data_IF_286823491033
#
_entry.id   IF_286823491033
#
_cell.length_a   1.000
_cell.length_b   1.000
_cell.length_c   1.000
_cell.angle_alpha   90.00
_cell.angle_beta   90.00
_cell.angle_gamma   90.00
#
_symmetry.space_group_name_H-M   'P 1'
#
loop_
_entity.id
_entity.type
_entity.pdbx_description
1 polymer ?
#
# COMPACT_ATOMS: atom_id res chain seq x y z
N UNK A 1 27.79 -14.26 -14.66
CA UNK A 1 26.01 -14.17 -14.49
C UNK A 1 25.14 -13.51 -15.26
N UNK A 2 24.47 -13.92 -16.21
CA UNK A 2 23.49 -12.90 -17.09
C UNK A 2 22.67 -11.75 -16.34
N UNK A 3 22.61 -10.86 -17.12
CA UNK A 3 21.60 -10.16 -16.82
C UNK A 3 20.15 -10.33 -16.08
N UNK A 4 19.41 -11.05 -17.09
CA UNK A 4 18.45 -11.66 -17.02
C UNK A 4 18.16 -12.93 -16.15
N UNK A 5 19.07 -12.69 -14.93
CA UNK A 5 19.16 -14.01 -13.88
C UNK A 5 18.88 -12.74 -12.85
N UNK A 6 19.74 -12.22 -12.98
CA UNK A 6 19.34 -10.93 -11.89
C UNK A 6 18.47 -10.22 -11.72
N UNK A 7 17.38 -9.96 -12.84
CA UNK A 7 15.98 -9.50 -12.94
C UNK A 7 15.08 -10.44 -11.52
N UNK A 8 15.46 -10.22 -10.38
CA UNK A 8 14.77 -11.01 -9.84
C UNK A 8 13.33 -11.66 -9.72
N UNK A 9 13.16 -13.19 -9.89
CA UNK A 9 11.97 -13.22 -10.00
C UNK A 9 11.25 -12.82 -8.45
N UNK A 10 9.72 -12.38 -8.85
CA UNK A 10 8.88 -12.09 -7.93
C UNK A 10 8.90 -12.92 -6.59
N UNK A 11 9.47 -12.86 -5.03
CA UNK A 11 8.98 -13.51 -3.88
C UNK A 11 7.59 -13.93 -4.49
N UNK A 12 7.31 -15.33 -4.13
CA UNK A 12 6.20 -16.08 -3.71
C UNK A 12 4.95 -15.18 -3.46
N UNK A 13 3.64 -15.75 -3.42
CA UNK A 13 2.37 -14.51 -3.44
C UNK A 13 2.67 -12.92 -3.32
N UNK A 14 3.25 -12.50 -4.11
CA UNK A 14 3.45 -11.05 -4.14
C UNK A 14 3.21 -10.64 -5.83
N UNK A 15 3.00 -9.40 -6.24
CA UNK A 15 2.38 -9.09 -7.52
C UNK A 15 3.16 -7.12 -7.43
N UNK A 16 3.48 -7.25 -8.59
CA UNK A 16 3.10 -5.62 -9.08
C UNK A 16 2.18 -4.82 -8.76
N UNK A 17 2.65 -3.51 -7.70
CA UNK A 17 1.15 -2.47 -8.64
C UNK A 17 2.08 -1.28 -8.75
N UNK A 18 1.54 -1.09 -10.13
CA UNK A 18 1.67 0.27 -10.76
C UNK A 18 0.80 1.48 -10.68
N UNK A 19 1.28 2.83 -9.99
CA UNK A 19 0.38 3.69 -10.32
C UNK A 19 0.84 4.96 -10.67
N UNK A 20 0.65 6.18 -10.87
CA UNK A 20 0.53 7.65 -11.28
C UNK A 20 0.60 8.40 -10.14
N UNK A 21 1.43 8.97 -9.70
CA UNK A 21 1.60 9.63 -8.58
C UNK A 21 2.32 11.32 -9.10
N UNK A 22 2.51 12.58 -8.19
CA UNK A 22 3.24 13.29 -8.73
C UNK A 22 4.57 13.32 -8.33
N UNK A 23 5.52 13.90 -9.10
CA UNK A 23 7.11 13.80 -9.22
C UNK A 23 7.57 13.96 -8.00
N UNK A 24 6.72 15.23 -7.01
CA UNK A 24 7.52 16.01 -5.99
C UNK A 24 6.98 14.75 -4.72
N UNK A 25 5.60 14.40 -4.94
CA UNK A 25 5.23 13.34 -4.22
C UNK A 25 5.98 11.91 -3.91
N UNK A 26 6.06 12.00 -5.22
CA UNK A 26 7.26 10.50 -4.89
C UNK A 26 8.32 10.34 -3.98
N UNK A 27 8.76 11.93 -4.38
CA UNK A 27 10.30 12.43 -3.93
C UNK A 27 9.99 12.71 -2.37
N UNK A 28 8.73 13.21 -1.96
CA UNK A 28 8.66 13.06 -0.58
C UNK A 28 8.59 11.91 0.13
N UNK A 29 7.86 10.74 -0.20
CA UNK A 29 7.81 9.61 0.63
C UNK A 29 8.53 8.82 0.27
N UNK A 30 9.45 8.96 -0.82
CA UNK A 30 10.90 8.52 -0.43
C UNK A 30 11.71 8.43 0.35
N UNK A 31 11.56 9.83 0.54
CA UNK A 31 12.75 10.52 1.28
C UNK A 31 12.46 10.47 2.85
N UNK A 32 11.03 9.75 2.90
CA UNK A 32 10.51 9.85 4.40
C UNK A 32 10.55 8.04 5.06
N UNK A 33 10.16 7.24 3.52
CA UNK A 33 10.57 5.69 3.88
C UNK A 33 12.32 5.68 4.15
N UNK A 34 12.89 6.09 3.52
CA UNK A 34 14.50 6.45 3.95
C UNK A 34 14.70 6.39 5.01
N UNK A 35 14.01 7.96 5.59
CA UNK A 35 14.05 8.26 7.24
C UNK A 35 13.68 7.43 7.69
N UNK A 36 12.94 6.45 7.83
CA UNK A 36 12.22 5.72 8.59
C UNK A 36 12.86 4.18 8.61
N UNK A 37 14.16 4.02 7.62
CA UNK A 37 14.59 2.32 7.13
C UNK A 37 13.75 1.64 6.78
N UNK A 38 12.69 2.11 5.51
CA UNK A 38 11.66 1.46 5.64
C UNK A 38 11.41 1.43 3.48
N UNK A 39 10.95 0.19 2.93
CA UNK A 39 10.93 0.17 1.95
C UNK A 39 10.07 1.22 1.25
N UNK A 40 9.62 1.37 0.45
CA UNK A 40 8.49 1.59 -0.36
C UNK A 40 7.22 0.82 -0.39
N UNK A 41 7.46 -0.56 -0.52
CA UNK A 41 6.60 -1.55 -0.62
C UNK A 41 5.87 -1.72 0.72
N UNK A 42 6.77 -1.70 2.09
CA UNK A 42 6.44 -2.15 3.28
C UNK A 42 5.60 -0.98 3.62
N UNK A 43 5.75 0.24 2.90
CA UNK A 43 4.71 1.23 3.27
C UNK A 43 3.80 1.16 2.67
N UNK A 44 3.66 1.32 1.32
CA UNK A 44 2.70 0.64 0.44
C UNK A 44 1.75 0.15 0.77
N UNK A 45 1.79 -1.27 1.40
CA UNK A 45 1.09 -2.21 2.12
C UNK A 45 0.82 -1.90 2.98
N UNK A 46 1.52 -1.31 4.03
CA UNK A 46 0.94 -0.66 5.53
C UNK A 46 -0.47 0.04 4.95
N UNK A 47 0.05 0.97 4.39
CA UNK A 47 -0.94 1.90 3.68
C UNK A 47 -2.79 1.49 3.09
N UNK A 48 -2.11 0.29 2.37
CA UNK A 48 -3.36 -0.41 1.35
C UNK A 48 -3.91 -1.00 2.55
N UNK A 49 -3.59 -1.84 3.58
CA UNK A 49 -4.01 -2.85 4.52
C UNK A 49 -5.09 -1.54 5.21
N UNK A 50 -4.17 -0.53 6.04
CA UNK A 50 -5.05 0.08 6.41
C UNK A 50 -6.58 1.00 5.54
N UNK A 51 -6.43 1.53 4.80
CA UNK A 51 -7.66 1.92 3.26
C UNK A 51 -8.27 0.67 3.43
N UNK A 52 -8.40 -0.69 3.69
CA UNK A 52 -9.35 -1.66 3.05
C UNK A 52 -9.71 -2.03 4.52
N UNK A 53 -9.06 -1.84 5.52
CA UNK A 53 -9.94 -2.06 6.82
C UNK A 53 -11.10 -0.82 6.95
N UNK A 54 -10.96 0.22 6.32
CA UNK A 54 -11.78 1.41 6.66
C UNK A 54 -12.63 1.12 5.22
N UNK A 55 -12.88 0.65 4.60
CA UNK A 55 -13.33 0.66 3.20
C UNK A 55 -14.15 -1.05 3.04
N UNK A 56 -13.44 -2.02 3.64
CA UNK A 56 -14.22 -3.68 2.83
C UNK A 56 -15.22 -3.74 3.82
N UNK A 57 -15.58 -3.29 4.90
CA UNK A 57 -16.31 -3.67 6.11
C UNK A 57 -17.10 -2.65 6.10
N UNK A 58 -18.08 -1.86 5.16
CA UNK A 58 -19.40 -1.43 5.23
C UNK A 58 -20.10 -2.40 5.99
N UNK A 59 -20.45 -2.83 7.89
CA UNK A 59 -21.16 -3.39 8.47
C UNK A 59 -22.41 -2.68 8.85
N UNK A 60 -23.67 -2.95 8.17
CA UNK A 60 -24.68 -2.65 8.11
C UNK A 60 -25.23 -2.40 9.23
N UNK A 61 -24.77 -2.56 10.39
CA UNK A 61 -25.23 -2.64 11.63
C UNK A 61 -25.02 -1.33 12.68
N UNK A 62 -26.11 -0.57 12.82
CA UNK A 62 -26.22 0.34 14.09
C UNK A 62 -25.81 1.74 13.72
N UNK A 63 -26.75 2.29 12.52
CA UNK A 63 -27.44 3.56 13.32
C UNK A 63 -28.57 3.37 13.68
N UNK A 64 -28.81 4.22 15.40
CA UNK A 64 -30.15 3.64 16.35
C UNK A 64 -30.84 4.09 15.92
N UNK A 65 -32.02 4.02 16.06
CA UNK A 65 -33.38 4.50 17.03
C UNK A 65 -34.37 5.33 15.86
N UNK A 66 -35.55 4.87 15.46
CA UNK A 66 -36.32 4.09 16.82
C UNK A 66 -37.23 5.55 16.59
N UNK A 67 -38.09 6.43 16.03
CA UNK A 67 -38.54 7.47 16.31
C UNK A 67 -40.30 6.83 16.04
N UNK A 68 -41.43 6.54 17.54
CA UNK A 68 -42.49 6.37 17.79
C UNK A 68 -43.30 7.94 17.40
#
# INVERSE_FOLDING_TARGET
>A
MRLEEIMAKLPPNMTELSSYVDKDLKLRFKLACTAQQKTMSEVITELIEEWLEENENPSPALKGKGEA
#
